data_IF_391990491708
#
_entry.id   IF_391990491708
#
_cell.length_a   1.000
_cell.length_b   1.000
_cell.length_c   1.000
_cell.angle_alpha   90.00
_cell.angle_beta   90.00
_cell.angle_gamma   90.00
#
_symmetry.space_group_name_H-M   'P 1'
#
loop_
_entity.id
_entity.type
_entity.pdbx_description
1 polymer ?
#
# COMPACT_ATOMS: atom_id res chain seq x y z
N UNK A 1 6.61 44.78 -6.49
CA UNK A 1 6.40 45.62 -7.62
C UNK A 1 7.94 44.87 -8.32
N UNK A 2 8.11 45.23 -9.85
CA UNK A 2 8.97 44.74 -10.66
C UNK A 2 9.13 43.37 -11.45
N UNK A 3 9.39 42.95 -12.20
CA UNK A 3 9.12 43.13 -13.86
C UNK A 3 9.25 42.05 -14.72
N UNK A 4 8.32 42.04 -15.66
CA UNK A 4 8.73 41.74 -16.51
C UNK A 4 9.48 41.56 -17.86
N UNK A 5 10.18 40.86 -18.21
CA UNK A 5 11.06 41.03 -19.54
C UNK A 5 10.79 40.17 -20.46
N UNK A 6 9.87 40.15 -21.32
CA UNK A 6 9.86 39.24 -22.63
C UNK A 6 10.67 39.19 -23.78
N UNK A 7 11.19 38.64 -24.69
CA UNK A 7 11.93 38.60 -25.85
C UNK A 7 11.28 37.57 -26.65
N UNK A 8 10.84 38.51 -27.95
CA UNK A 8 10.81 37.88 -29.38
C UNK A 8 11.43 37.83 -30.06
N UNK A 9 11.32 36.37 -30.92
CA UNK A 9 11.93 36.54 -31.94
C UNK A 9 13.10 36.10 -33.08
N UNK A 10 12.79 35.58 -34.00
CA UNK A 10 13.85 34.92 -34.88
C UNK A 10 13.59 33.85 -35.75
N UNK A 11 12.54 33.62 -36.70
CA UNK A 11 12.76 32.37 -37.52
C UNK A 11 13.73 32.98 -38.82
N UNK A 12 14.24 31.22 -39.36
CA UNK A 12 14.89 31.39 -40.66
C UNK A 12 14.03 29.74 -41.06
N UNK A 13 14.20 30.33 -42.30
CA UNK A 13 13.15 29.31 -43.57
C UNK A 13 14.72 28.45 -43.78
N UNK A 14 14.60 27.70 -44.40
CA UNK A 14 15.48 26.72 -45.02
C UNK A 14 15.10 26.53 -46.39
N UNK A 15 16.01 26.45 -47.68
CA UNK A 15 16.01 26.26 -49.31
C UNK A 15 15.44 24.93 -49.82
N UNK A 16 14.75 24.64 -50.64
CA UNK A 16 14.57 23.66 -51.12
C UNK A 16 15.18 23.41 -52.18
N UNK A 17 15.96 22.20 -52.09
CA UNK A 17 16.20 22.24 -53.47
C UNK A 17 16.07 21.11 -54.28
N UNK A 18 15.06 20.27 -55.35
CA UNK A 18 14.76 19.29 -55.39
C UNK A 18 15.93 18.78 -57.25
N UNK A 19 16.27 17.64 -56.54
CA UNK A 19 16.81 17.25 -57.78
C UNK A 19 16.44 15.45 -57.77
N UNK A 20 16.16 15.61 -59.03
CA UNK A 20 15.77 13.73 -59.64
C UNK A 20 16.83 13.54 -59.99
N UNK A 21 16.72 11.68 -60.00
CA UNK A 21 17.14 10.80 -60.55
C UNK A 21 16.94 9.33 -60.31
N UNK A 22 16.15 8.23 -61.19
CA UNK A 22 15.83 7.62 -61.68
C UNK A 22 16.49 5.94 -60.93
N UNK A 23 15.49 5.22 -61.00
CA UNK A 23 16.25 3.82 -61.13
C UNK A 23 16.90 2.98 -60.86
N UNK A 24 16.73 1.42 -60.03
CA UNK A 24 17.61 0.51 -59.65
C UNK A 24 16.55 -0.26 -59.05
N UNK A 25 15.77 -1.24 -59.02
CA UNK A 25 15.01 -2.53 -58.61
C UNK A 25 15.89 -3.37 -58.35
N UNK A 26 16.49 -3.87 -57.08
CA UNK A 26 16.97 -4.67 -56.39
C UNK A 26 15.77 -5.08 -54.94
N UNK A 27 14.94 -6.44 -55.34
CA UNK A 27 14.66 -7.11 -54.40
C UNK A 27 15.40 -7.09 -53.13
N UNK A 28 15.84 -7.11 -52.37
CA UNK A 28 16.53 -7.59 -51.49
C UNK A 28 15.25 -7.49 -50.60
N UNK A 29 14.96 -8.92 -50.16
CA UNK A 29 14.41 -9.71 -49.05
C UNK A 29 15.02 -8.88 -47.34
N UNK A 30 14.44 -7.72 -46.95
CA UNK A 30 14.86 -6.94 -45.25
C UNK A 30 14.73 -8.85 -44.48
N UNK A 31 15.52 -9.20 -43.68
CA UNK A 31 15.65 -9.76 -42.83
C UNK A 31 13.95 -9.05 -41.57
N UNK A 32 13.13 -9.76 -41.83
CA UNK A 32 11.69 -9.44 -41.02
C UNK A 32 12.04 -9.37 -39.10
N UNK A 33 13.00 -8.46 -38.67
CA UNK A 33 13.59 -8.25 -37.49
C UNK A 33 11.65 -8.44 -36.17
N UNK A 34 12.08 -10.21 -35.60
CA UNK A 34 10.78 -10.23 -34.81
C UNK A 34 10.61 -8.96 -33.83
N UNK A 35 9.89 -8.15 -33.50
CA UNK A 35 9.63 -7.45 -32.47
C UNK A 35 9.66 -8.03 -31.76
N UNK A 36 10.42 -7.37 -30.61
CA UNK A 36 10.47 -8.05 -29.17
C UNK A 36 8.96 -7.92 -28.35
N UNK A 37 9.04 -9.52 -28.32
CA UNK A 37 7.89 -9.92 -27.15
C UNK A 37 8.53 -8.83 -26.24
N UNK A 38 6.97 -8.12 -26.16
CA UNK A 38 6.87 -7.88 -24.41
C UNK A 38 7.26 -8.56 -23.37
N UNK A 39 7.72 -8.57 -22.26
CA UNK A 39 7.76 -9.52 -21.45
C UNK A 39 6.40 -9.88 -21.03
N UNK A 40 5.63 -10.81 -20.47
CA UNK A 40 4.58 -11.76 -20.56
C UNK A 40 4.38 -10.95 -19.05
N UNK A 41 3.37 -9.83 -18.97
CA UNK A 41 2.75 -9.22 -17.61
C UNK A 41 2.05 -10.48 -16.98
N UNK A 42 2.45 -10.60 -15.87
CA UNK A 42 1.96 -11.89 -14.90
C UNK A 42 0.57 -11.23 -14.98
N UNK A 43 -0.20 -12.63 -15.32
CA UNK A 43 -1.62 -12.20 -15.01
C UNK A 43 -2.16 -11.78 -13.71
N UNK A 44 -2.92 -11.03 -13.93
CA UNK A 44 -3.71 -10.25 -12.67
C UNK A 44 -3.73 -11.35 -12.11
N UNK A 45 -3.77 -11.94 -11.09
CA UNK A 45 -4.11 -13.74 -10.05
C UNK A 45 -5.41 -13.15 -9.89
N UNK A 46 -5.98 -11.83 -9.60
CA UNK A 46 -7.37 -11.67 -8.95
C UNK A 46 -8.57 -12.16 -9.28
N UNK A 47 -9.45 -12.55 -8.21
CA UNK A 47 -10.77 -12.76 -8.95
C UNK A 47 -11.49 -11.74 -8.67
N UNK A 48 -12.71 -10.83 -9.55
CA UNK A 48 -12.80 -9.56 -8.99
C UNK A 48 -14.56 -10.19 -9.37
N UNK A 49 -14.97 -9.08 -7.99
CA UNK A 49 -16.44 -9.68 -7.82
C UNK A 49 -17.30 -8.26 -7.20
N UNK A 50 -18.26 -8.90 -6.92
CA UNK A 50 -19.07 -7.26 -6.13
C UNK A 50 -20.06 -8.00 -4.91
N UNK A 51 -20.08 -7.26 -3.80
CA UNK A 51 -20.94 -7.24 -2.78
C UNK A 51 -21.65 -6.37 -2.51
N UNK A 52 -23.09 -5.64 -2.97
CA UNK A 52 -23.49 -4.43 -3.12
C UNK A 52 -22.68 -3.68 -3.46
N UNK A 53 -22.21 -2.72 -2.46
CA UNK A 53 -21.67 -1.56 -2.72
C UNK A 53 -20.17 -1.08 -2.75
N UNK A 54 -19.53 -2.67 -3.06
CA UNK A 54 -18.47 -3.02 -2.28
C UNK A 54 -17.37 -4.12 -3.53
N UNK A 55 -16.23 -3.22 -4.09
CA UNK A 55 -15.45 -4.09 -5.42
C UNK A 55 -14.23 -5.32 -4.60
N UNK A 56 -14.73 -6.01 -4.66
CA UNK A 56 -14.22 -7.28 -3.92
C UNK A 56 -13.24 -7.73 -4.54
N UNK A 57 -11.78 -8.57 -4.49
CA UNK A 57 -10.89 -9.31 -5.06
C UNK A 57 -11.13 -10.53 -4.27
N UNK A 58 -10.51 -11.54 -4.92
CA UNK A 58 -10.08 -12.65 -4.12
C UNK A 58 -8.97 -13.28 -4.62
N UNK A 59 -8.02 -13.77 -3.73
CA UNK A 59 -7.28 -14.60 -4.23
C UNK A 59 -6.81 -16.05 -3.01
N UNK A 60 -6.50 -16.80 -3.64
CA UNK A 60 -5.96 -18.18 -2.63
C UNK A 60 -4.35 -18.17 -3.03
N UNK A 61 -3.96 -18.70 -1.26
CA UNK A 61 -2.52 -19.01 -1.21
C UNK A 61 -2.84 -20.47 -0.59
N UNK A 62 -1.92 -21.11 -1.88
CA UNK A 62 -1.96 -22.40 -1.73
C UNK A 62 -0.64 -22.49 -0.37
N UNK A 63 -0.98 -23.04 0.56
CA UNK A 63 0.36 -23.18 1.47
C UNK A 63 1.08 -24.80 2.05
N UNK A 64 0.54 -25.60 0.90
CA UNK A 64 0.66 -26.83 1.06
C UNK A 64 0.68 -27.67 1.90
N UNK A 65 -0.46 -27.11 2.83
CA UNK A 65 -0.28 -27.97 4.00
C UNK A 65 -2.24 -28.33 4.18
N UNK A 66 -2.48 -29.87 4.56
CA UNK A 66 -3.95 -29.35 4.97
C UNK A 66 -4.64 -29.24 5.94
N UNK A 67 -5.90 -28.92 6.31
CA UNK A 67 -6.44 -28.65 7.32
C UNK A 67 -7.37 -27.02 6.99
N UNK A 68 -8.14 -26.67 7.67
CA UNK A 68 -9.04 -25.54 7.92
C UNK A 68 -8.69 -24.28 7.15
N UNK A 69 -9.37 -23.88 6.04
CA UNK A 69 -8.84 -22.97 5.39
C UNK A 69 -8.85 -21.34 6.36
N UNK A 70 -7.83 -20.66 6.29
CA UNK A 70 -7.77 -19.32 7.24
C UNK A 70 -8.75 -18.32 6.28
N UNK A 71 -8.85 -17.98 6.54
CA UNK A 71 -9.54 -16.20 6.01
C UNK A 71 -9.23 -15.07 6.23
N UNK A 72 -8.56 -14.38 5.89
CA UNK A 72 -8.26 -12.84 5.77
C UNK A 72 -8.88 -12.00 4.91
N UNK A 73 -9.47 -11.32 5.52
CA UNK A 73 -9.98 -9.64 4.96
C UNK A 73 -9.18 -8.57 4.96
N UNK A 74 -8.29 -8.25 3.90
CA UNK A 74 -8.08 -6.97 4.22
C UNK A 74 -8.62 -5.72 3.47
N UNK A 75 -8.21 -4.68 4.09
CA UNK A 75 -9.00 -3.28 3.85
C UNK A 75 -8.43 -2.38 3.88
N UNK A 76 -7.56 -1.08 3.16
CA UNK A 76 -6.53 -0.07 2.95
C UNK A 76 -7.28 0.75 2.48
N UNK A 77 -6.90 2.13 3.11
CA UNK A 77 -6.96 3.40 2.85
C UNK A 77 -8.67 4.02 2.74
N UNK A 78 -8.98 3.92 4.21
CA UNK A 78 -10.25 4.29 4.56
C UNK A 78 -10.72 5.58 4.66
N UNK A 79 -9.48 6.51 4.92
CA UNK A 79 -9.57 7.81 5.17
C UNK A 79 -10.84 8.69 6.10
N UNK A 80 -11.13 7.88 6.67
CA UNK A 80 -12.24 8.39 7.73
C UNK A 80 -11.41 9.70 8.28
N UNK A 81 -12.48 10.68 8.52
CA UNK A 81 -11.88 11.93 9.59
C UNK A 81 -13.23 12.61 9.44
N UNK A 82 -12.84 13.18 10.45
CA UNK A 82 -14.05 14.49 11.24
C UNK A 82 -13.10 15.09 11.91
N UNK A 83 -13.64 16.02 12.73
CA UNK A 83 -13.43 17.19 13.72
C UNK A 83 -14.27 17.23 14.50
N UNK A 84 -14.12 17.32 16.50
CA UNK A 84 -14.92 17.79 17.02
C UNK A 84 -15.12 19.27 16.96
N UNK A 85 -15.79 19.73 17.63
CA UNK A 85 -15.83 21.42 17.97
C UNK A 85 -14.76 22.12 18.47
N UNK A 86 -13.85 21.32 19.37
CA UNK A 86 -12.72 21.61 20.04
C UNK A 86 -11.58 21.89 18.79
N UNK A 87 -11.41 20.82 17.88
CA UNK A 87 -10.76 20.67 16.93
C UNK A 87 -10.75 22.01 15.94
N UNK A 88 -12.01 22.47 15.29
CA UNK A 88 -12.79 23.20 14.56
C UNK A 88 -12.19 24.90 15.53
N UNK A 89 -11.40 25.06 16.84
CA UNK A 89 -11.03 26.06 17.03
C UNK A 89 -9.78 26.07 16.09
N UNK A 90 -8.93 25.13 15.86
CA UNK A 90 -7.44 25.39 15.41
C UNK A 90 -7.96 25.91 13.91
N UNK A 91 -7.68 26.71 13.35
CA UNK A 91 -7.37 27.17 12.33
C UNK A 91 -7.02 26.02 11.11
N UNK A 92 -6.07 25.53 11.46
CA UNK A 92 -5.73 24.21 10.67
C UNK A 92 -6.33 23.23 10.44
N UNK A 93 -6.87 22.83 11.63
CA UNK A 93 -7.76 21.58 11.78
C UNK A 93 -9.35 22.03 10.53
N UNK A 94 -9.24 23.12 10.97
CA UNK A 94 -10.47 23.81 10.40
C UNK A 94 -10.88 24.13 8.97
N UNK A 95 -9.62 24.49 8.25
CA UNK A 95 -9.01 24.31 7.18
C UNK A 95 -9.15 23.15 6.67
N UNK A 96 -8.43 22.36 6.98
CA UNK A 96 -8.08 20.96 6.51
C UNK A 96 -9.57 20.06 6.69
N UNK A 97 -10.28 20.36 7.28
CA UNK A 97 -12.26 19.91 7.46
C UNK A 97 -12.80 19.99 6.33
N UNK A 98 -12.58 21.77 6.51
CA UNK A 98 -13.75 22.17 5.55
C UNK A 98 -12.79 22.20 3.90
N UNK A 99 -11.55 21.78 3.08
CA UNK A 99 -10.57 21.53 2.12
C UNK A 99 -10.93 19.52 1.85
N UNK A 100 -11.50 18.68 3.27
CA UNK A 100 -11.60 17.34 3.05
C UNK A 100 -13.28 16.97 2.95
N UNK A 101 -13.85 17.54 3.61
CA UNK A 101 -15.27 17.55 3.71
C UNK A 101 -16.14 16.71 3.08
N UNK A 102 -15.75 16.62 1.49
CA UNK A 102 -16.34 16.12 0.36
C UNK A 102 -15.34 14.25 1.12
N UNK A 103 -14.78 14.39 1.37
CA UNK A 103 -13.99 12.67 1.90
C UNK A 103 -15.15 12.57 3.60
N UNK A 104 -14.61 13.43 4.48
CA UNK A 104 -14.82 13.24 5.91
C UNK A 104 -16.14 13.41 6.02
N UNK A 105 -17.05 14.14 5.62
CA UNK A 105 -18.56 14.00 5.09
C UNK A 105 -19.44 13.82 4.28
N UNK A 106 -18.75 12.81 3.27
CA UNK A 106 -19.34 12.79 1.78
C UNK A 106 -19.36 11.36 2.12
N UNK A 107 -18.64 10.64 0.58
CA UNK A 107 -18.74 8.92 0.38
C UNK A 107 -17.27 8.09 1.26
N UNK A 108 -16.29 9.10 1.70
CA UNK A 108 -15.53 8.15 2.94
C UNK A 108 -15.92 7.20 3.72
N UNK A 109 -16.72 7.91 4.38
CA UNK A 109 -17.14 6.94 5.81
C UNK A 109 -18.17 5.70 5.47
N UNK A 110 -19.18 6.36 4.31
CA UNK A 110 -20.33 5.04 3.84
C UNK A 110 -19.34 3.67 3.75
N UNK A 111 -18.34 4.39 2.22
CA UNK A 111 -17.50 3.73 1.84
C UNK A 111 -16.87 2.43 3.07
N UNK A 112 -16.18 3.10 3.65
CA UNK A 112 -15.41 2.62 4.77
C UNK A 112 -16.19 1.37 5.59
N UNK A 113 -17.70 1.76 5.99
CA UNK A 113 -18.92 1.20 6.49
C UNK A 113 -18.92 -0.02 5.70
N UNK A 114 -19.17 0.16 4.46
CA UNK A 114 -19.59 -0.98 3.20
C UNK A 114 -18.84 -1.91 3.35
N UNK A 115 -17.33 -1.53 3.34
CA UNK A 115 -16.09 -2.13 3.60
C UNK A 115 -16.25 -3.21 4.58
N UNK A 116 -16.71 -2.89 6.04
CA UNK A 116 -16.06 -3.10 6.75
C UNK A 116 -18.05 -4.48 7.17
N UNK A 117 -18.88 -4.07 6.66
CA UNK A 117 -20.00 -5.04 6.29
C UNK A 117 -19.98 -6.03 5.32
N UNK A 118 -19.23 -6.09 4.16
CA UNK A 118 -18.63 -7.04 3.81
C UNK A 118 -17.62 -8.11 4.36
N UNK A 119 -16.58 -7.45 5.21
CA UNK A 119 -15.82 -8.07 5.70
C UNK A 119 -16.39 -9.21 6.91
N UNK A 120 -17.39 -8.55 7.70
CA UNK A 120 -17.91 -8.99 8.48
C UNK A 120 -19.15 -10.22 8.00
N UNK A 121 -19.70 -10.03 7.13
CA UNK A 121 -20.51 -11.11 6.23
C UNK A 121 -19.90 -11.91 5.70
N UNK A 122 -18.35 -12.09 5.33
CA UNK A 122 -17.35 -13.10 5.51
C UNK A 122 -16.97 -13.77 6.69
N UNK A 123 -17.47 -13.24 8.06
CA UNK A 123 -17.26 -14.35 9.29
C UNK A 123 -15.48 -14.21 9.19
N UNK A 124 -14.81 -13.47 8.62
CA UNK A 124 -13.04 -14.09 8.48
C UNK A 124 -12.15 -14.57 9.88
N UNK A 125 -11.44 -14.92 9.45
CA UNK A 125 -10.53 -14.97 11.21
C UNK A 125 -9.98 -14.01 11.43
N UNK A 126 -9.71 -13.37 10.34
CA UNK A 126 -8.53 -11.67 10.65
C UNK A 126 -9.46 -10.54 9.21
N UNK A 127 -9.00 -9.58 10.06
CA UNK A 127 -9.39 -8.43 9.25
C UNK A 127 -7.81 -7.64 9.69
N UNK A 128 -7.58 -7.20 8.56
CA UNK A 128 -6.17 -6.08 8.23
C UNK A 128 -6.73 -4.98 7.73
N UNK A 129 -6.28 -3.65 8.13
CA UNK A 129 -6.41 -2.41 7.41
C UNK A 129 -4.95 -1.87 7.23
N UNK A 130 -4.49 -2.27 6.24
CA UNK A 130 -3.00 -1.82 5.56
C UNK A 130 -2.58 -0.17 5.42
N UNK A 131 -3.26 0.76 6.59
CA UNK A 131 -2.83 1.93 6.63
C UNK A 131 -3.86 2.89 6.06
N UNK A 132 -3.75 3.97 6.50
CA UNK A 132 -4.30 5.52 5.93
C UNK A 132 -6.20 5.25 6.53
N UNK A 133 -6.25 4.53 7.71
CA UNK A 133 -7.49 4.69 8.26
C UNK A 133 -7.96 5.29 8.43
N UNK A 134 -7.47 6.91 8.80
CA UNK A 134 -7.81 8.38 9.12
C UNK A 134 -7.81 8.99 7.77
N UNK A 135 -8.10 9.91 7.84
CA UNK A 135 -7.69 10.87 6.70
C UNK A 135 -6.65 12.45 6.88
N UNK A 136 -6.45 12.17 8.27
CA UNK A 136 -6.25 13.17 8.91
C UNK A 136 -6.11 12.91 10.42
N UNK A 137 -4.88 13.55 11.00
CA UNK A 137 -4.99 13.38 12.58
C UNK A 137 -5.79 14.33 13.64
N UNK A 138 -6.84 14.31 14.15
CA UNK A 138 -7.89 15.02 14.67
C UNK A 138 -8.42 14.23 15.75
N UNK A 139 -8.78 14.53 16.79
CA UNK A 139 -9.52 14.03 18.32
C UNK A 139 -10.57 13.28 17.60
N UNK A 140 -11.12 14.14 16.47
CA UNK A 140 -12.63 14.01 15.78
C UNK A 140 -12.22 12.80 14.95
N UNK A 141 -11.07 12.92 14.12
CA UNK A 141 -11.09 10.93 13.11
C UNK A 141 -10.72 10.04 14.29
N UNK A 142 -9.75 10.89 15.51
CA UNK A 142 -9.48 9.25 16.07
C UNK A 142 -10.87 8.67 16.99
N UNK A 143 -11.47 9.81 17.07
CA UNK A 143 -12.91 9.05 17.92
C UNK A 143 -13.66 8.46 17.13
N UNK A 144 -14.01 8.80 15.38
CA UNK A 144 -14.69 8.00 14.71
C UNK A 144 -14.15 6.61 14.11
N UNK A 145 -12.85 6.47 14.12
CA UNK A 145 -11.87 5.36 14.16
C UNK A 145 -12.12 4.12 15.01
N UNK A 146 -12.48 4.84 16.47
CA UNK A 146 -12.61 4.20 17.47
C UNK A 146 -14.64 3.49 17.59
N UNK A 147 -15.11 4.21 17.33
CA UNK A 147 -16.64 3.91 17.53
C UNK A 147 -17.02 2.91 16.06
N UNK A 148 -16.11 3.35 14.73
CA UNK A 148 -16.05 2.47 13.46
C UNK A 148 -15.24 1.38 13.24
N UNK A 149 -14.30 1.28 13.89
CA UNK A 149 -13.52 -0.02 13.90
C UNK A 149 -13.66 -1.04 14.91
N UNK A 150 -12.67 0.26 15.96
CA UNK A 150 -12.06 -0.48 17.48
C UNK A 150 -13.43 -1.02 18.39
N UNK A 151 -14.54 -0.34 18.56
CA UNK A 151 -15.41 -0.74 18.83
C UNK A 151 -16.56 -2.39 18.26
N UNK A 152 -16.68 -1.72 17.30
CA UNK A 152 -17.09 -3.28 15.88
C UNK A 152 -16.71 -4.59 16.71
N UNK A 153 -15.39 -4.13 16.51
CA UNK A 153 -14.41 -5.85 16.55
C UNK A 153 -13.98 -5.95 17.94
N UNK A 154 -14.14 -5.21 19.40
CA UNK A 154 -14.11 -5.77 20.87
C UNK A 154 -15.04 -7.25 20.98
N UNK A 155 -14.27 -7.55 21.51
CA UNK A 155 -15.02 -9.03 22.52
C UNK A 155 -15.61 -8.83 23.54
N UNK A 156 -16.16 -9.47 24.00
CA UNK A 156 -16.79 -9.29 25.77
C UNK A 156 -15.89 -9.29 26.60
N UNK A 157 -14.68 -9.30 26.40
CA UNK A 157 -13.68 -8.97 27.57
C UNK A 157 -13.20 -7.50 27.15
N UNK A 158 -14.10 -6.63 25.99
CA UNK A 158 -13.52 -5.62 25.86
C UNK A 158 -12.00 -5.10 24.74
N UNK A 159 -11.66 -6.09 24.35
CA UNK A 159 -10.27 -7.09 23.98
C UNK A 159 -10.78 -6.48 22.43
N UNK A 160 -9.92 -5.62 21.13
CA UNK A 160 -9.85 -5.63 19.95
C UNK A 160 -9.09 -7.31 19.89
N UNK A 161 -9.91 -8.35 19.06
CA UNK A 161 -9.44 -9.29 18.77
C UNK A 161 -9.33 -9.80 17.41
N UNK A 162 -9.76 -9.13 16.74
CA UNK A 162 -10.39 -9.32 15.09
C UNK A 162 -9.89 -8.72 14.37
N UNK A 163 -9.18 -7.78 14.18
CA UNK A 163 -8.58 -6.76 13.31
C UNK A 163 -7.44 -6.01 13.79
N UNK A 164 -6.49 -5.65 13.09
CA UNK A 164 -5.25 -5.58 12.97
C UNK A 164 -5.19 -4.42 12.07
N UNK A 165 -4.77 -3.27 12.30
CA UNK A 165 -4.41 -2.24 11.68
C UNK A 165 -3.07 -1.14 11.16
N UNK A 166 -2.26 -1.56 10.49
CA UNK A 166 -0.68 -1.18 9.95
C UNK A 166 -1.34 0.82 9.90
N UNK A 167 -0.09 1.69 10.43
CA UNK A 167 0.18 2.99 10.04
C UNK A 167 -0.10 2.99 8.67
N UNK A 168 -0.52 3.87 8.11
CA UNK A 168 0.11 4.56 6.76
C UNK A 168 0.65 5.98 7.12
N UNK A 169 0.83 7.00 6.17
CA UNK A 169 1.47 8.11 5.97
C UNK A 169 0.03 9.07 6.82
N UNK A 170 -0.69 9.16 6.37
CA UNK A 170 -1.87 9.25 7.25
C UNK A 170 -2.36 10.20 8.47
N UNK A 171 -1.46 9.13 9.44
CA UNK A 171 -1.72 9.09 10.55
C UNK A 171 -0.29 10.03 11.33
N UNK A 172 0.59 10.03 10.17
CA UNK A 172 1.75 10.96 11.16
C UNK A 172 2.56 11.70 10.06
N UNK A 173 2.09 11.99 8.96
CA UNK A 173 3.20 12.54 7.50
C UNK A 173 2.77 14.05 7.77
N UNK A 174 3.70 14.92 7.63
CA UNK A 174 3.87 15.93 7.77
C UNK A 174 4.21 17.04 6.57
N UNK A 175 3.77 16.92 5.46
CA UNK A 175 3.75 17.93 4.33
C UNK A 175 2.88 17.86 3.29
N UNK A 176 1.36 17.43 3.82
CA UNK A 176 0.44 18.12 2.86
C UNK A 176 -0.06 19.07 3.58
N UNK A 177 -0.88 19.97 2.75
CA UNK A 177 -1.23 20.94 3.15
C UNK A 177 -2.99 20.97 3.38
N UNK A 178 -3.10 21.42 4.67
CA UNK A 178 -4.04 21.52 5.55
C UNK A 178 -4.09 20.35 6.32
N UNK A 179 -3.10 19.72 6.94
CA UNK A 179 -2.74 18.12 7.81
C UNK A 179 -2.08 18.99 9.51
N UNK A 180 -2.33 18.17 10.07
CA UNK A 180 -1.91 18.89 11.74
C UNK A 180 -0.70 18.90 11.98
N UNK A 181 0.31 18.56 10.74
CA UNK A 181 1.75 18.55 11.01
C UNK A 181 2.36 20.29 11.51
N UNK A 182 2.01 21.07 11.41
CA UNK A 182 1.92 22.66 11.80
C UNK A 182 1.56 22.77 13.47
N UNK A 183 1.05 21.86 13.79
CA UNK A 183 0.41 21.95 15.20
C UNK A 183 1.31 21.27 15.60
N UNK A 184 1.75 20.04 15.67
CA UNK A 184 2.09 19.00 16.14
C UNK A 184 3.43 18.15 15.92
N UNK A 185 4.46 18.32 16.54
CA UNK A 185 5.75 17.61 16.31
C UNK A 185 5.57 16.24 15.67
N UNK A 186 6.59 15.19 15.03
CA UNK A 186 6.18 13.81 15.08
C UNK A 186 6.16 13.30 16.43
N UNK A 187 6.63 13.20 16.91
CA UNK A 187 6.87 12.59 18.21
C UNK A 187 5.28 12.88 19.18
N UNK A 188 4.45 13.84 19.13
CA UNK A 188 2.88 14.34 20.03
C UNK A 188 2.10 13.70 18.94
N UNK A 189 2.43 13.79 17.50
CA UNK A 189 1.60 13.13 16.65
C UNK A 189 1.38 11.38 16.70
N UNK A 190 2.90 10.65 16.99
CA UNK A 190 2.73 9.37 17.75
C UNK A 190 2.29 8.92 18.63
N UNK A 191 2.62 9.51 19.95
CA UNK A 191 1.85 9.83 20.71
C UNK A 191 0.49 9.92 20.76
N UNK A 192 -0.02 10.50 20.50
CA UNK A 192 -1.49 10.73 19.93
C UNK A 192 -2.18 9.32 19.54
N UNK A 193 -1.51 8.97 18.47
CA UNK A 193 -1.66 7.70 17.66
C UNK A 193 -1.66 6.62 18.78
N UNK A 194 -0.87 6.58 19.78
CA UNK A 194 -0.04 5.00 20.57
C UNK A 194 -1.88 5.30 21.60
N UNK A 195 -1.85 6.27 21.96
CA UNK A 195 -2.66 6.62 22.99
C UNK A 195 -4.10 6.49 22.97
N UNK A 196 -4.52 5.88 21.43
CA UNK A 196 -5.83 5.62 21.31
C UNK A 196 -5.33 4.11 19.73
N UNK A 197 -4.76 3.79 20.02
CA UNK A 197 -4.30 2.36 19.37
C UNK A 197 -4.52 1.30 20.22
N UNK A 198 -5.29 0.43 19.87
CA UNK A 198 -5.84 -1.12 20.65
C UNK A 198 -4.62 -1.95 20.25
N UNK A 199 -3.78 -1.98 19.66
CA UNK A 199 -2.84 -2.93 19.63
C UNK A 199 -0.87 -2.20 19.45
N UNK A 200 0.09 -2.98 19.26
CA UNK A 200 0.93 -1.83 18.70
C UNK A 200 1.72 -1.43 17.37
N UNK A 201 1.83 -0.03 17.58
CA UNK A 201 1.45 0.28 16.45
C UNK A 201 2.98 0.13 15.36
N UNK A 202 3.84 -0.44 15.64
CA UNK A 202 4.86 -0.90 14.70
C UNK A 202 5.07 -2.14 14.28
N UNK A 203 4.83 -3.17 15.27
CA UNK A 203 4.63 -4.54 14.44
C UNK A 203 3.63 -5.58 15.78
N UNK A 204 3.02 -6.09 14.78
CA UNK A 204 1.91 -7.34 15.62
C UNK A 204 1.75 -8.54 14.94
N UNK A 205 2.35 -9.54 15.62
CA UNK A 205 2.34 -10.60 14.83
C UNK A 205 0.83 -12.20 15.78
N UNK A 206 0.28 -12.29 15.03
CA UNK A 206 -0.98 -13.20 15.53
C UNK A 206 -1.12 -14.12 14.98
N UNK A 207 -0.96 -16.05 15.46
CA UNK A 207 -1.09 -16.74 14.49
C UNK A 207 -2.76 -17.37 14.43
N UNK A 208 -2.97 -18.10 13.62
CA UNK A 208 -4.31 -18.16 13.12
C UNK A 208 -4.14 -19.73 13.06
N UNK A 209 -5.28 -20.25 13.38
CA UNK A 209 -5.78 -22.36 13.31
C UNK A 209 -4.34 -22.74 13.35
N UNK A 210 -3.57 -22.47 14.15
CA UNK A 210 -1.68 -22.94 14.33
C UNK A 210 -1.60 -23.16 12.95
N UNK A 211 -1.89 -22.15 11.88
CA UNK A 211 -1.32 -22.31 10.41
C UNK A 211 -0.97 -21.04 9.89
N UNK A 212 -1.64 -20.58 10.07
CA UNK A 212 -0.92 -19.26 9.54
C UNK A 212 -0.80 -17.45 10.12
N UNK A 213 0.25 -17.28 10.20
CA UNK A 213 0.73 -15.94 11.27
C UNK A 213 0.74 -14.83 10.20
N UNK A 214 -0.03 -13.89 10.64
CA UNK A 214 -0.21 -12.47 10.35
C UNK A 214 0.24 -12.01 10.54
N UNK A 215 1.24 -10.97 10.03
CA UNK A 215 2.18 -9.75 10.43
C UNK A 215 1.35 -8.61 9.94
N UNK A 216 1.61 -7.82 11.01
CA UNK A 216 1.60 -6.21 10.79
C UNK A 216 2.63 -5.43 10.94
N UNK A 217 2.89 -4.74 10.06
CA UNK A 217 4.04 -4.15 10.21
C UNK A 217 4.17 -2.34 9.74
N UNK A 218 4.62 -1.33 10.88
CA UNK A 218 4.73 0.03 10.36
C UNK A 218 5.77 0.21 9.31
N UNK A 219 5.00 0.78 8.25
CA UNK A 219 6.19 1.17 7.27
C UNK A 219 5.36 2.96 6.49
N UNK A 220 4.44 3.42 6.74
CA UNK A 220 3.86 4.16 6.63
C UNK A 220 4.85 5.92 6.64
N UNK A 221 5.81 5.98 6.34
CA UNK A 221 6.60 6.82 6.54
C UNK A 221 7.78 7.11 5.26
N UNK A 222 7.73 5.77 4.35
CA UNK A 222 8.30 5.37 3.15
C UNK A 222 9.78 4.48 3.88
N UNK A 223 10.15 4.29 4.74
CA UNK A 223 10.76 2.82 5.96
C UNK A 223 10.10 2.44 7.22
N UNK A 224 10.38 1.28 7.16
CA UNK A 224 10.22 0.04 8.33
C UNK A 224 11.34 0.88 9.74
N UNK A 225 10.91 0.18 11.03
CA UNK A 225 11.80 0.69 12.38
C UNK A 225 12.53 0.03 12.10
N UNK A 226 13.72 0.38 13.05
CA UNK A 226 15.13 -0.34 13.33
C UNK A 226 14.42 -1.65 14.23
N UNK A 227 13.13 -1.16 15.25
CA UNK A 227 12.75 -2.71 16.02
C UNK A 227 11.78 -3.53 15.84
N UNK A 228 11.65 -3.16 13.97
CA UNK A 228 10.88 -4.29 13.32
C UNK A 228 11.99 -5.71 13.14
N UNK A 229 13.26 -5.04 13.25
CA UNK A 229 13.81 -6.29 12.33
C UNK A 229 14.19 -7.52 13.66
N UNK A 230 14.80 -7.49 14.46
CA UNK A 230 14.82 -8.96 15.38
C UNK A 230 13.44 -9.23 15.61
N UNK A 231 12.02 -8.84 15.56
CA UNK A 231 10.84 -9.25 15.75
C UNK A 231 10.19 -10.00 14.82
N UNK A 232 10.68 -9.50 13.18
CA UNK A 232 10.29 -10.37 12.41
C UNK A 232 11.35 -11.33 11.49
N UNK A 233 12.62 -11.44 12.39
CA UNK A 233 13.55 -12.26 12.31
C UNK A 233 13.05 -13.48 13.31
N UNK A 234 12.68 -13.29 14.98
CA UNK A 234 12.42 -14.25 15.21
C UNK A 234 11.09 -15.15 14.80
N UNK A 235 9.92 -14.02 14.26
CA UNK A 235 8.72 -14.62 13.71
C UNK A 235 8.87 -15.84 12.64
N UNK A 236 9.56 -15.22 11.47
CA UNK A 236 9.97 -16.08 10.56
C UNK A 236 10.87 -17.58 10.92
N UNK A 237 11.84 -17.29 12.13
CA UNK A 237 12.51 -18.45 12.66
C UNK A 237 11.22 -19.39 13.13
N UNK A 238 9.88 -18.45 13.66
CA UNK A 238 9.31 -19.48 14.33
C UNK A 238 8.28 -20.09 13.52
N UNK A 239 7.88 -19.29 12.26
CA UNK A 239 7.04 -19.71 11.45
C UNK A 239 7.66 -20.79 10.26
N UNK A 240 9.30 -21.07 10.49
CA UNK A 240 10.02 -22.44 10.13
C UNK A 240 9.74 -23.55 10.70
N UNK A 241 9.94 -23.54 12.51
CA UNK A 241 10.07 -24.50 13.10
C UNK A 241 8.61 -25.19 13.32
N UNK A 242 7.39 -24.11 13.67
CA UNK A 242 6.10 -24.44 13.65
C UNK A 242 5.19 -24.85 12.28
N UNK A 243 5.98 -24.72 10.86
CA UNK A 243 5.47 -24.80 9.65
C UNK A 243 4.14 -23.60 9.58
N UNK A 244 4.21 -22.86 9.84
CA UNK A 244 3.86 -21.78 9.31
C UNK A 244 3.65 -20.84 7.90
N UNK A 245 2.53 -20.65 6.90
CA UNK A 245 2.34 -19.93 6.48
C UNK A 245 2.50 -18.79 6.84
N UNK A 246 3.32 -17.73 6.56
CA UNK A 246 3.14 -15.98 7.11
C UNK A 246 2.88 -15.11 6.02
N UNK A 247 1.47 -14.10 6.49
CA UNK A 247 1.32 -12.96 5.53
C UNK A 247 1.69 -12.19 6.07
N UNK A 248 2.30 -11.10 5.61
CA UNK A 248 2.77 -9.58 6.06
C UNK A 248 2.14 -8.72 4.99
N UNK A 249 1.56 -7.60 6.11
CA UNK A 249 0.66 -6.49 5.84
C UNK A 249 1.29 -5.58 6.58
N UNK A 250 1.47 -4.40 5.59
CA UNK A 250 1.66 -3.33 5.61
C UNK A 250 1.24 -1.56 4.62
N UNK A 251 1.84 -0.47 4.85
CA UNK A 251 1.24 0.24 4.11
C UNK A 251 1.57 0.58 2.34
N UNK A 252 3.04 0.55 2.81
CA UNK A 252 3.30 1.46 1.48
C UNK A 252 4.00 -0.17 0.97
N UNK A 253 4.16 -0.50 -0.55
CA UNK A 253 4.81 -1.64 -1.14
C UNK A 253 6.10 -1.71 -1.21
N UNK A 254 6.84 -2.86 -0.99
CA UNK A 254 8.14 -2.92 -1.59
C UNK A 254 8.44 -2.83 -2.79
N UNK A 255 9.35 -1.96 -3.15
CA UNK A 255 10.08 -1.85 -4.99
C UNK A 255 10.36 -2.95 -5.47
N UNK A 256 9.73 -3.92 -6.35
CA UNK A 256 10.23 -5.18 -6.61
C UNK A 256 11.42 -4.57 -7.73
N UNK A 257 11.88 -3.37 -8.11
CA UNK A 257 12.82 -2.65 -9.92
C UNK A 257 12.32 -3.34 -10.98
N UNK A 258 10.99 -3.67 -10.96
CA UNK A 258 10.01 -3.49 -12.13
C UNK A 258 9.77 -2.29 -12.92
N UNK A 259 10.19 -2.04 -13.96
CA UNK A 259 9.80 -0.69 -14.94
C UNK A 259 8.23 -0.60 -14.22
N UNK A 260 7.47 -1.21 -14.34
CA UNK A 260 6.09 -0.83 -13.89
C UNK A 260 5.71 -0.40 -12.65
N UNK A 261 6.47 -0.45 -11.65
CA UNK A 261 6.45 -0.38 -10.15
C UNK A 261 6.26 1.43 -10.45
N UNK A 262 7.00 1.97 -11.55
CA UNK A 262 6.93 3.19 -11.64
C UNK A 262 5.79 3.57 -12.20
N UNK A 263 5.19 2.88 -13.40
CA UNK A 263 3.83 3.58 -14.09
C UNK A 263 3.06 3.56 -13.38
N UNK A 264 2.65 2.84 -12.39
CA UNK A 264 1.54 2.80 -11.33
C UNK A 264 1.66 3.76 -10.57
N UNK A 265 2.55 4.12 -10.16
CA UNK A 265 2.91 5.46 -9.27
C UNK A 265 2.69 6.44 -10.24
N UNK A 266 3.15 6.66 -11.43
CA UNK A 266 3.00 8.29 -12.13
C UNK A 266 1.25 7.85 -12.64
N UNK A 267 0.66 7.02 -12.68
CA UNK A 267 -0.71 6.75 -12.83
C UNK A 267 -1.69 7.72 -11.89
N UNK A 268 -1.15 6.76 -10.39
CA UNK A 268 -1.72 7.56 -9.59
C UNK A 268 -1.60 9.12 -9.05
N UNK A 269 -0.70 9.78 -9.36
CA UNK A 269 0.64 10.86 -8.61
C UNK A 269 -0.34 12.03 -9.61
N UNK A 270 -0.90 11.45 -10.91
CA UNK A 270 -1.33 12.35 -12.07
C UNK A 270 -0.44 12.72 -13.04
N UNK A 271 -0.48 13.75 -13.88
CA UNK A 271 0.54 14.43 -15.06
C UNK A 271 1.26 15.70 -14.40
N UNK A 272 2.22 15.19 -13.82
CA UNK A 272 3.14 15.97 -13.21
C UNK A 272 3.78 16.10 -12.13
N UNK A 273 3.18 14.74 -11.19
CA UNK A 273 3.81 14.46 -10.00
C UNK A 273 5.23 13.93 -10.67
N UNK A 274 6.30 14.83 -10.47
CA UNK A 274 7.72 13.92 -11.16
C UNK A 274 8.32 12.62 -10.30
N UNK A 275 9.03 11.78 -11.31
CA UNK A 275 9.89 10.94 -10.62
C UNK A 275 10.66 11.06 -9.47
N UNK A 276 9.50 11.91 -8.32
CA UNK A 276 10.06 12.29 -6.98
C UNK A 276 9.56 11.86 -5.59
N UNK A 277 8.53 11.63 -5.78
CA UNK A 277 7.56 10.59 -5.16
C UNK A 277 8.15 9.05 -4.89
N UNK A 278 8.50 8.90 -3.99
CA UNK A 278 8.68 7.55 -3.39
C UNK A 278 7.37 6.37 -2.77
N UNK A 279 6.08 6.45 -3.23
CA UNK A 279 5.59 5.25 -3.15
C UNK A 279 5.60 3.93 -2.48
N UNK A 280 7.16 4.11 -2.70
CA UNK A 280 7.39 2.10 -2.36
C UNK A 280 8.55 2.44 -1.42
N UNK A 281 8.12 1.25 -0.80
CA UNK A 281 9.49 1.55 0.94
C UNK A 281 10.84 1.08 -0.16
N UNK A 282 11.87 2.00 0.63
CA UNK A 282 12.92 2.10 0.01
C UNK A 282 12.82 3.08 -1.38
N UNK A 283 12.59 3.49 -2.18
CA UNK A 283 12.45 3.65 -3.91
C UNK A 283 12.76 4.89 -4.09
N UNK A 284 13.36 5.44 -2.96
CA UNK A 284 14.44 6.97 -3.40
C UNK A 284 15.53 6.85 -3.69
N UNK A 285 15.45 7.22 -4.78
CA UNK A 285 16.86 6.88 -5.69
C UNK A 285 17.53 5.99 -5.69
N UNK A 286 17.95 5.15 -4.68
CA UNK A 286 18.64 3.99 -4.59
C UNK A 286 17.99 2.71 -3.97
N UNK A 287 17.73 2.06 -5.23
CA UNK A 287 17.58 0.61 -4.96
C UNK A 287 17.31 0.46 -3.82
N UNK A 288 16.38 0.04 -2.72
CA UNK A 288 16.44 -0.44 -1.56
C UNK A 288 17.70 -1.36 -0.83
N UNK A 289 17.53 -2.37 -1.63
CA UNK A 289 18.61 -3.22 -2.55
C UNK A 289 19.93 -2.75 -2.22
N UNK A 290 19.96 -1.57 -2.59
CA UNK A 290 21.80 -1.02 -3.00
C UNK A 290 22.50 -0.74 -1.69
N UNK A 291 21.95 -0.31 -0.29
CA UNK A 291 22.31 -0.08 1.06
C UNK A 291 21.55 -1.18 2.20
N UNK A 292 22.67 -2.05 2.34
CA UNK A 292 22.59 -3.75 2.92
C UNK A 292 22.65 -3.46 4.50
N UNK A 293 23.04 -1.96 4.92
CA UNK A 293 23.12 -1.45 6.09
C UNK A 293 21.79 -0.86 6.76
N UNK A 294 20.95 -0.23 5.57
CA UNK A 294 19.53 0.19 5.96
C UNK A 294 18.98 -0.70 6.58
N UNK A 295 17.97 -0.56 7.73
CA UNK A 295 16.90 -1.32 8.04
C UNK A 295 15.80 -1.56 6.80
N UNK A 296 15.65 -0.92 5.98
CA UNK A 296 14.81 -1.43 4.79
C UNK A 296 15.30 -2.77 4.19
N UNK A 297 16.90 -2.78 3.83
CA UNK A 297 17.74 -3.76 3.27
C UNK A 297 17.77 -4.67 3.86
N UNK A 298 17.66 -4.70 5.42
CA UNK A 298 17.89 -5.64 6.42
C UNK A 298 16.38 -6.05 6.41
N UNK A 299 15.12 -5.83 6.62
CA UNK A 299 13.99 -5.82 5.90
C UNK A 299 13.46 -7.29 5.06
N UNK A 300 13.82 -6.34 3.54
CA UNK A 300 14.01 -6.73 2.44
C UNK A 300 14.37 -8.15 2.51
N UNK A 301 16.09 -7.82 2.96
CA UNK A 301 16.73 -9.15 2.94
C UNK A 301 15.77 -10.45 3.54
N UNK A 302 15.18 -10.14 4.97
CA UNK A 302 14.60 -11.32 5.60
C UNK A 302 13.63 -11.87 4.68
N UNK A 303 12.93 -11.07 3.92
CA UNK A 303 11.25 -11.47 3.33
C UNK A 303 12.10 -12.18 1.80
N UNK A 304 12.82 -11.61 1.41
CA UNK A 304 13.59 -12.55 0.06
C UNK A 304 14.22 -13.67 0.18
N UNK A 305 14.74 -13.94 1.48
CA UNK A 305 15.13 -15.20 2.05
C UNK A 305 13.98 -15.97 2.12
N UNK A 306 13.33 -15.74 2.86
CA UNK A 306 12.21 -16.75 3.50
C UNK A 306 10.96 -17.26 2.51
N UNK A 307 11.25 -16.76 1.44
CA UNK A 307 10.15 -17.59 0.35
C UNK A 307 9.79 -19.27 0.87
N UNK A 308 10.19 -19.68 1.74
CA UNK A 308 9.74 -21.09 2.17
C UNK A 308 8.59 -21.17 2.85
N UNK A 309 8.56 -19.59 3.75
CA UNK A 309 7.26 -19.55 4.48
C UNK A 309 6.64 -17.95 4.49
N UNK A 310 7.17 -17.50 4.13
CA UNK A 310 6.11 -16.09 2.92
C UNK A 310 5.23 -16.25 2.14
N UNK A 311 4.28 -16.51 2.69
CA UNK A 311 2.98 -16.72 1.25
C UNK A 311 2.44 -15.60 0.46
N UNK A 312 3.06 -14.28 1.06
CA UNK A 312 2.16 -13.00 0.41
C UNK A 312 2.45 -11.84 1.20
N UNK A 313 2.60 -10.67 0.40
CA UNK A 313 2.54 -9.36 0.80
C UNK A 313 1.20 -8.65 0.41
N UNK A 314 1.09 -7.82 1.37
CA UNK A 314 0.06 -7.02 1.15
C UNK A 314 -0.18 -5.71 1.52
N UNK A 315 -0.38 -4.85 0.69
CA UNK A 315 -0.13 -2.96 1.20
C UNK A 315 -1.50 -2.31 0.44
N UNK A 316 -1.24 -1.14 0.60
CA UNK A 316 -2.34 -0.25 0.07
C UNK A 316 -1.61 1.17 -0.66
N UNK A 317 -1.92 2.08 0.32
CA UNK A 317 -1.45 3.37 -0.37
C UNK A 317 -1.67 4.14 -1.68
N UNK A 318 -1.34 2.90 -2.57
CA UNK A 318 -1.13 3.46 -4.17
C UNK A 318 -2.37 3.77 -4.72
N UNK A 319 -3.48 3.22 -3.64
CA UNK A 319 -5.10 3.39 -4.22
C UNK A 319 -5.41 3.22 -5.71
N UNK A 320 -4.95 1.89 -6.21
CA UNK A 320 -4.85 1.46 -7.63
C UNK A 320 -4.84 -0.18 -7.11
N UNK A 321 -5.73 -1.19 -7.85
CA UNK A 321 -5.74 -2.73 -7.92
C UNK A 321 -4.11 -2.46 -8.31
N UNK A 322 -2.86 -3.35 -7.75
CA UNK A 322 -1.95 -3.77 -8.51
C UNK A 322 -1.02 -5.08 -8.06
N UNK A 323 -0.33 -6.11 -8.71
CA UNK A 323 -0.02 -7.12 -8.40
C UNK A 323 1.16 -6.60 -8.97
N UNK A 324 2.62 -7.79 -8.32
CA UNK A 324 3.83 -7.26 -8.69
C UNK A 324 4.22 -8.63 -7.66
N UNK A 325 5.54 -9.20 -8.50
CA UNK A 325 6.14 -10.35 -8.21
C UNK A 325 7.67 -9.75 -7.43
N UNK A 326 7.96 -9.98 -6.02
CA UNK A 326 8.87 -10.16 -5.08
C UNK A 326 9.87 -11.51 -5.82
N UNK A 327 10.99 -11.32 -6.69
CA UNK A 327 11.81 -11.74 -6.80
C UNK A 327 12.35 -12.77 -5.33
N UNK A 328 12.83 -13.99 -4.87
CA UNK A 328 12.56 -14.92 -3.77
C UNK A 328 13.72 -15.67 -3.49
N UNK A 329 13.85 -16.38 -2.81
CA UNK A 329 14.40 -17.81 -2.48
C UNK A 329 14.51 -18.46 -1.21
N UNK A 330 14.27 -19.49 -1.62
CA UNK A 330 14.27 -20.31 0.10
C UNK A 330 15.61 -20.16 0.60
N UNK A 331 15.67 -20.95 2.00
CA UNK A 331 17.29 -20.66 2.62
C UNK A 331 17.74 -21.60 1.83
N UNK A 332 17.69 -22.82 1.37
CA UNK A 332 18.35 -23.46 0.56
C UNK A 332 19.15 -23.45 -0.95
N UNK A 333 18.46 -22.10 -1.08
CA UNK A 333 18.53 -20.83 -2.40
C UNK A 333 17.92 -21.17 -3.39
N UNK A 334 17.09 -22.24 -3.81
CA UNK A 334 16.16 -22.11 -4.47
C UNK A 334 15.21 -21.10 -4.53
N UNK A 335 15.21 -20.69 -6.52
CA UNK A 335 14.83 -19.49 -6.92
C UNK A 335 13.30 -19.23 -6.85
N UNK A 336 11.67 -18.95 -5.98
CA UNK A 336 11.02 -18.38 -5.71
C UNK A 336 10.15 -16.79 -5.70
N UNK A 337 8.78 -16.74 -6.27
CA UNK A 337 8.44 -15.41 -5.73
C UNK A 337 7.37 -15.24 -4.55
N UNK A 338 7.53 -14.25 -4.54
CA UNK A 338 6.22 -13.94 -2.92
C UNK A 338 5.67 -13.05 -4.05
N UNK A 339 4.30 -13.45 -3.80
CA UNK A 339 3.13 -12.21 -4.68
C UNK A 339 3.05 -11.34 -3.83
N UNK A 340 3.11 -9.87 -4.50
CA UNK A 340 2.62 -8.54 -3.68
C UNK A 340 1.40 -7.90 -4.15
N UNK A 341 0.77 -7.70 -3.83
CA UNK A 341 -0.62 -7.16 -3.59
C UNK A 341 -1.06 -6.24 -2.94
N UNK A 342 -1.55 -5.34 -3.79
CA UNK A 342 -1.71 -4.13 -3.72
C UNK A 342 -2.85 -3.60 -3.94
N UNK A 343 -3.89 -3.32 -3.04
CA UNK A 343 -5.51 -2.95 -2.72
C UNK A 343 -5.36 -1.67 -2.84
N UNK A 344 -6.46 -1.46 -3.93
CA UNK A 344 -6.88 -0.23 -4.08
C UNK A 344 -8.01 0.65 -2.54
N UNK A 345 -7.84 1.57 -2.37
CA UNK A 345 -8.58 2.49 -1.19
C UNK A 345 -9.99 2.71 -1.53
N UNK A 346 -10.51 2.69 0.11
CA UNK A 346 -12.08 3.04 -0.32
C UNK A 346 -12.83 4.37 -0.71
N UNK A 347 -12.05 5.42 -0.80
CA UNK A 347 -12.40 6.79 -0.71
C UNK A 347 -13.06 7.15 -1.92
N UNK A 348 -12.60 6.72 -3.14
CA UNK A 348 -13.23 7.63 -4.33
C UNK A 348 -14.46 7.10 -5.05
N UNK A 349 -14.79 5.65 -5.02
CA UNK A 349 -16.08 5.73 -5.43
C UNK A 349 -16.80 4.55 -4.82
N UNK A 350 -16.14 3.33 -4.32
CA UNK A 350 -16.54 2.59 -3.81
C UNK A 350 -15.96 1.89 -2.44
N UNK A 351 -16.39 1.11 -1.56
CA UNK A 351 -16.07 -0.11 -0.81
C UNK A 351 -14.75 -0.93 -1.64
N UNK A 352 -13.72 -1.27 -1.09
CA UNK A 352 -12.79 -2.01 -1.31
C UNK A 352 -12.48 -3.06 -0.44
N UNK A 353 -12.66 -4.31 -0.74
CA UNK A 353 -12.24 -5.18 0.16
C UNK A 353 -11.15 -6.66 -1.08
N UNK A 354 -10.20 -7.22 -0.46
CA UNK A 354 -9.26 -8.40 -0.94
C UNK A 354 -9.47 -9.66 0.43
N UNK A 355 -10.44 -10.68 -0.06
CA UNK A 355 -10.47 -12.02 0.28
C UNK A 355 -9.08 -12.99 0.37
N UNK A 356 -8.88 -12.92 1.12
CA UNK A 356 -7.49 -13.88 1.12
C UNK A 356 -7.84 -15.58 1.72
N UNK A 357 -7.90 -16.00 1.13
CA UNK A 357 -7.91 -17.80 1.33
C UNK A 357 -6.52 -18.29 1.41
N UNK A 358 -6.03 -19.51 2.66
CA UNK A 358 -5.05 -19.92 2.46
C UNK A 358 -5.35 -21.13 3.01
N UNK A 359 -5.34 -22.12 1.77
CA UNK A 359 -5.78 -23.57 2.18
C UNK A 359 -4.31 -24.79 1.90
#
# INVERSE_FOLDING_TARGET
>A
ALALVGCAGGGTELPTTAADSESGSSTTTAPTTAKPTEPDTPKDPWHYGMWNDVKIREVTIDSGKGGDPVTVIQLTDLHIGTCTAEDLKNPTLKSTFENRKWGANGAFVPNAKASLDYADSQNPDRIVITGDAIDYLSEGSMNLLKETVWDRYRDGDGKVSRVLIALGNHEREQKMEGRVDEIYTLEEREQMVKEKWEHDILYTAVVVKDQVMVIQMDNGMGSFRNEQVPLLRADLALAREKGYTVLLFFHEPISTGNPKDRDVNASYVGKGAGTSFNFYTGSTVANPFTDPDSTNGAIYRMIVNSADVVGGVFCGHLHADYYTEIQAKTPDGQAKVIPQYVLTGTPYDKGHALKITVQ
#
